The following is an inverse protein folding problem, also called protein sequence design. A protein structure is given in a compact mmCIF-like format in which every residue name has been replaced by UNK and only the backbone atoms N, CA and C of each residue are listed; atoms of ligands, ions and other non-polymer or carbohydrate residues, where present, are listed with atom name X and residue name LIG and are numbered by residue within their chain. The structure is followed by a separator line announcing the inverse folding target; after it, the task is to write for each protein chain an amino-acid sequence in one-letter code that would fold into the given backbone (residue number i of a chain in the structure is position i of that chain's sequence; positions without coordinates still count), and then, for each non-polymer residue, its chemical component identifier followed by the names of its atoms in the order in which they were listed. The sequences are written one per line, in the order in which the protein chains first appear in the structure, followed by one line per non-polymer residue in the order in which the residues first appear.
data_IF_690386327390
#
_entry.id   IF_690386327390
#
_cell.length_a   1.000
_cell.length_b   1.000
_cell.length_c   1.000
_cell.angle_alpha   90.00
_cell.angle_beta   90.00
_cell.angle_gamma   90.00
#
_symmetry.space_group_name_H-M   'P 1'
#
loop_
_entity.id
_entity.type
_entity.pdbx_description
1 polymer ?
#
# COMPACT_ATOMS: atom_id res chain seq x y z
N UNK A 1 -36.71 2.24 26.13
CA UNK A 1 -35.83 1.20 25.53
C UNK A 1 -34.60 1.90 24.42
N UNK A 2 -35.13 2.85 23.71
CA UNK A 2 -33.90 3.81 22.87
C UNK A 2 -32.67 4.22 24.13
N UNK A 3 -33.28 4.76 25.47
CA UNK A 3 -32.33 5.44 26.15
C UNK A 3 -31.09 4.06 26.63
N UNK A 4 -31.45 3.07 27.00
CA UNK A 4 -30.85 1.77 27.13
C UNK A 4 -30.10 0.83 25.92
N UNK A 5 -30.24 1.60 24.80
CA UNK A 5 -29.59 1.36 24.14
C UNK A 5 -28.21 2.56 23.86
N UNK A 6 -28.97 3.59 23.95
CA UNK A 6 -27.92 4.94 24.45
C UNK A 6 -27.23 4.89 25.44
N UNK A 7 -27.52 4.61 26.77
CA UNK A 7 -26.27 4.03 27.98
C UNK A 7 -25.08 2.76 27.43
N UNK A 8 -25.82 2.19 26.45
CA UNK A 8 -24.73 1.31 26.02
C UNK A 8 -23.72 0.97 25.46
N UNK A 9 -24.29 1.85 24.06
CA UNK A 9 -23.48 2.49 23.34
C UNK A 9 -22.37 3.67 23.89
N UNK A 10 -22.76 4.08 24.85
CA UNK A 10 -22.17 5.36 26.04
C UNK A 10 -20.89 4.76 26.14
N UNK A 11 -21.09 3.37 26.99
CA UNK A 11 -19.83 2.61 27.55
C UNK A 11 -19.35 1.87 26.77
N UNK A 12 -19.60 1.72 25.37
CA UNK A 12 -18.75 0.75 24.68
C UNK A 12 -17.97 1.98 23.55
N UNK A 13 -18.42 2.98 23.74
CA UNK A 13 -17.98 4.26 22.57
C UNK A 13 -16.98 5.44 23.75
N UNK A 14 -16.91 5.39 25.07
CA UNK A 14 -16.37 5.59 25.93
C UNK A 14 -15.06 6.54 25.57
N UNK A 15 -14.15 5.93 24.60
CA UNK A 15 -13.08 6.79 24.00
C UNK A 15 -13.40 7.55 23.19
N UNK A 16 -14.50 7.42 22.30
CA UNK A 16 -14.69 7.66 20.63
C UNK A 16 -15.30 9.19 21.36
N UNK A 17 -16.32 9.35 22.57
CA UNK A 17 -17.17 10.40 22.87
C UNK A 17 -16.25 12.06 23.06
N UNK A 18 -15.15 11.95 23.06
CA UNK A 18 -14.18 12.96 23.20
C UNK A 18 -14.33 14.04 21.72
N UNK A 19 -13.98 12.80 20.59
CA UNK A 19 -13.64 12.82 19.38
C UNK A 19 -15.29 13.73 18.57
N UNK A 20 -15.88 12.34 18.83
CA UNK A 20 -17.41 12.95 18.60
C UNK A 20 -18.90 12.42 19.16
N UNK A 21 -18.85 13.62 19.98
CA UNK A 21 -20.21 13.45 21.02
C UNK A 21 -21.66 13.04 20.23
N UNK A 22 -21.70 13.04 19.05
CA UNK A 22 -23.08 12.62 18.64
C UNK A 22 -23.21 11.50 17.71
N UNK A 23 -22.39 10.75 18.31
CA UNK A 23 -22.04 9.18 17.49
C UNK A 23 -22.89 8.24 17.94
N UNK A 24 -22.88 8.32 19.89
CA UNK A 24 -23.96 7.50 20.46
C UNK A 24 -25.24 7.54 20.43
N UNK A 25 -26.00 8.89 20.03
CA UNK A 25 -27.03 8.88 20.05
C UNK A 25 -27.32 8.63 18.42
N UNK A 26 -26.59 8.96 17.76
CA UNK A 26 -26.79 8.40 15.97
C UNK A 26 -26.83 6.67 16.06
N UNK A 27 -26.14 6.20 16.77
CA UNK A 27 -26.01 4.82 16.58
C UNK A 27 -27.13 3.78 17.42
N UNK A 28 -27.17 4.84 18.49
CA UNK A 28 -28.79 4.27 19.58
C UNK A 28 -29.86 4.73 18.47
N UNK A 29 -29.79 5.50 17.69
CA UNK A 29 -31.29 5.61 17.30
C UNK A 29 -31.41 5.10 15.96
N UNK A 30 -30.03 4.52 15.18
CA UNK A 30 -29.74 3.53 14.19
C UNK A 30 -30.76 2.10 14.25
N UNK A 31 -29.75 1.76 15.48
CA UNK A 31 -29.96 0.38 15.80
C UNK A 31 -31.90 -0.03 16.52
N UNK A 32 -31.91 0.91 16.75
CA UNK A 32 -33.37 1.00 17.40
C UNK A 32 -34.49 0.74 16.54
N UNK A 33 -33.98 1.23 15.16
CA UNK A 33 -35.11 1.37 14.29
C UNK A 33 -34.57 -0.12 13.44
N UNK A 34 -33.19 -0.66 13.02
CA UNK A 34 -32.97 -1.90 12.70
C UNK A 34 -34.27 -2.63 13.29
N UNK A 35 -34.06 -2.88 14.95
CA UNK A 35 -34.79 -3.93 15.63
C UNK A 35 -36.09 -3.61 15.42
N UNK A 36 -36.91 -2.60 15.64
CA UNK A 36 -37.86 -2.31 15.46
C UNK A 36 -38.39 -2.97 13.67
N UNK A 37 -37.92 -1.98 12.50
CA UNK A 37 -37.89 -2.81 11.49
C UNK A 37 -38.34 -4.31 11.28
N UNK A 38 -37.44 -5.09 12.11
CA UNK A 38 -37.21 -6.59 12.06
C UNK A 38 -37.81 -7.03 13.55
N UNK A 39 -38.61 -6.51 14.36
CA UNK A 39 -39.38 -6.84 15.31
C UNK A 39 -41.08 -6.85 15.35
N UNK A 40 -41.80 -7.61 15.75
CA UNK A 40 -43.81 -6.98 15.68
C UNK A 40 -43.31 -6.19 17.35
N UNK A 41 -44.73 -6.10 17.81
CA UNK A 41 -45.20 -5.64 19.01
C UNK A 41 -44.49 -6.32 20.17
N UNK A 42 -44.87 -7.07 19.80
CA UNK A 42 -44.72 -8.00 21.15
C UNK A 42 -43.04 -8.78 21.52
N UNK A 43 -42.66 -8.81 20.26
CA UNK A 43 -41.07 -9.38 19.96
C UNK A 43 -39.70 -7.83 20.23
N UNK A 44 -40.46 -7.34 20.02
CA UNK A 44 -39.35 -5.60 20.33
C UNK A 44 -38.66 -5.64 21.69
N UNK A 45 -39.59 -5.74 22.54
CA UNK A 45 -38.69 -5.84 24.14
C UNK A 45 -37.34 -6.79 24.46
N UNK A 46 -37.75 -7.97 23.26
CA UNK A 46 -36.97 -9.13 23.73
C UNK A 46 -35.58 -8.77 22.66
N UNK A 47 -36.23 -8.09 21.53
CA UNK A 47 -34.84 -7.73 20.07
C UNK A 47 -34.27 -7.24 20.68
N UNK A 48 -34.30 -6.03 21.39
CA UNK A 48 -33.79 -5.02 22.00
C UNK A 48 -32.76 -5.26 22.80
N UNK A 49 -33.22 -6.03 23.90
CA UNK A 49 -31.97 -6.71 24.93
C UNK A 49 -31.13 -7.85 24.52
N UNK A 50 -31.77 -8.71 23.32
CA UNK A 50 -30.48 -9.32 22.50
C UNK A 50 -29.57 -8.39 21.92
N UNK A 51 -30.47 -7.16 21.46
CA UNK A 51 -29.04 -6.26 20.85
C UNK A 51 -27.98 -5.42 21.76
N UNK A 52 -28.77 -5.50 23.17
CA UNK A 52 -27.92 -4.57 24.28
C UNK A 52 -26.84 -5.90 24.37
N UNK A 53 -27.21 -7.08 24.54
CA UNK A 53 -26.47 -8.27 24.58
C UNK A 53 -25.18 -8.16 23.82
N UNK A 54 -25.44 -7.67 22.84
CA UNK A 54 -24.49 -8.52 21.34
C UNK A 54 -23.51 -7.09 21.20
N UNK A 55 -24.10 -5.79 21.98
CA UNK A 55 -23.43 -4.50 22.22
C UNK A 55 -22.31 -4.66 23.19
N UNK A 56 -22.44 -5.58 24.64
CA UNK A 56 -21.85 -5.67 25.72
C UNK A 56 -20.77 -6.95 25.19
N UNK A 57 -20.71 -7.23 24.43
CA UNK A 57 -19.90 -8.71 23.82
C UNK A 57 -18.74 -7.52 23.14
N UNK A 58 -19.22 -7.01 22.56
CA UNK A 58 -18.45 -5.87 20.89
C UNK A 58 -16.86 -5.68 22.14
N UNK A 59 -15.68 -5.77 21.35
CA UNK A 59 -14.40 -5.07 22.22
C UNK A 59 -14.64 -3.23 21.81
N UNK A 60 -13.97 -2.62 23.04
CA UNK A 60 -14.37 -1.12 23.30
C UNK A 60 -13.22 -0.78 21.54
N UNK A 61 -14.02 0.20 21.37
CA UNK A 61 -13.38 1.01 20.05
C UNK A 61 -12.51 2.14 20.76
N UNK A 62 -11.30 2.47 20.30
CA UNK A 62 -10.36 3.36 20.27
C UNK A 62 -9.85 4.23 19.43
N UNK A 63 -10.54 4.15 18.30
CA UNK A 63 -11.03 5.25 16.96
C UNK A 63 -12.45 4.82 16.67
N UNK A 64 -12.76 5.90 15.49
CA UNK A 64 -14.03 5.76 15.11
C UNK A 64 -14.15 4.70 13.67
N UNK A 65 -13.36 4.50 12.96
CA UNK A 65 -13.37 3.72 12.59
C UNK A 65 -13.26 2.00 12.33
N UNK A 66 -13.29 1.88 14.15
CA UNK A 66 -12.61 0.54 14.73
C UNK A 66 -13.78 -0.60 13.72
N UNK A 67 -13.50 -1.61 14.06
CA UNK A 67 -14.78 -2.77 13.21
C UNK A 67 -15.77 -2.74 14.32
N UNK A 68 -16.06 -3.17 15.56
CA UNK A 68 -16.76 -2.44 16.28
C UNK A 68 -17.71 -1.35 16.25
N UNK A 69 -17.88 -0.46 15.68
CA UNK A 69 -18.43 0.80 15.58
C UNK A 69 -19.27 0.61 14.33
N UNK A 70 -20.67 0.96 14.66
CA UNK A 70 -22.02 0.84 14.14
C UNK A 70 -23.21 0.24 14.72
N UNK A 71 -23.67 -0.24 13.77
CA UNK A 71 -25.15 -0.76 14.37
C UNK A 71 -24.81 -2.92 14.11
N UNK A 72 -25.74 -3.04 14.85
CA UNK A 72 -25.80 -4.74 14.94
C UNK A 72 -25.24 -5.18 13.62
N UNK A 73 -26.26 -5.02 12.75
CA UNK A 73 -26.50 -5.51 11.34
C UNK A 73 -25.09 -4.92 10.66
N UNK A 74 -24.85 -3.80 10.71
CA UNK A 74 -23.70 -3.23 9.94
C UNK A 74 -22.35 -3.95 10.62
N UNK A 75 -22.26 -4.48 11.09
CA UNK A 75 -20.84 -5.01 12.05
C UNK A 75 -20.91 -6.61 11.30
N UNK A 76 -22.27 -6.91 11.24
CA UNK A 76 -22.36 -8.49 10.86
C UNK A 76 -22.43 -8.42 9.24
N UNK A 77 -23.13 -7.44 8.90
CA UNK A 77 -22.58 -7.44 7.12
C UNK A 77 -21.11 -6.87 6.80
N UNK A 78 -20.30 -6.25 7.75
CA UNK A 78 -18.79 -6.33 7.48
C UNK A 78 -18.17 -7.50 7.83
N UNK A 79 -18.77 -8.20 9.12
CA UNK A 79 -18.16 -9.74 8.87
C UNK A 79 -18.10 -10.48 8.13
N UNK A 80 -19.68 -10.49 7.12
CA UNK A 80 -20.15 -11.45 6.68
C UNK A 80 -19.27 -11.19 5.36
N UNK A 81 -19.39 -9.90 4.63
CA UNK A 81 -18.15 -9.08 3.66
C UNK A 81 -17.10 -10.02 3.85
N UNK A 82 -16.21 -9.89 5.00
CA UNK A 82 -15.06 -10.33 4.97
C UNK A 82 -14.41 -11.43 4.95
N UNK A 83 -15.87 -12.66 5.37
CA UNK A 83 -15.89 -13.56 5.66
C UNK A 83 -15.81 -14.10 3.72
N UNK A 84 -16.43 -13.99 3.03
CA UNK A 84 -16.79 -14.09 1.95
C UNK A 84 -15.41 -13.53 1.16
N UNK A 85 -14.77 -12.55 1.05
CA UNK A 85 -13.49 -11.88 0.95
C UNK A 85 -12.10 -12.92 0.92
N UNK A 86 -12.30 -13.69 2.32
CA UNK A 86 -11.21 -14.25 2.75
C UNK A 86 -11.26 -15.76 2.17
N UNK A 87 -12.68 -16.15 1.79
CA UNK A 87 -12.87 -17.83 1.39
C UNK A 87 -12.35 -17.63 -0.40
N UNK A 88 -12.09 -16.65 -0.55
CA UNK A 88 -11.66 -16.60 -1.96
C UNK A 88 -10.51 -17.15 -2.46
N UNK A 89 -10.42 -17.91 -3.22
CA UNK A 89 -8.79 -18.33 -3.30
C UNK A 89 -8.62 -17.45 -4.61
N UNK A 90 -7.62 -16.60 -5.10
CA UNK A 90 -7.54 -15.68 -6.39
C UNK A 90 -6.26 -16.86 -7.13
N UNK A 91 -6.89 -17.60 -8.43
CA UNK A 91 -5.87 -18.24 -9.20
C UNK A 91 -5.43 -17.03 -10.53
N UNK A 92 -4.36 -17.45 -10.94
CA UNK A 92 -3.72 -17.39 -11.98
C UNK A 92 -4.55 -16.55 -13.12
N UNK A 93 -5.67 -17.97 -13.62
CA UNK A 93 -6.85 -17.51 -14.31
C UNK A 93 -7.90 -16.48 -14.04
N UNK A 94 -8.05 -16.07 -13.09
CA UNK A 94 -8.50 -15.02 -12.23
C UNK A 94 -8.22 -13.30 -12.54
N UNK A 95 -6.70 -13.46 -12.34
CA UNK A 95 -5.76 -11.91 -12.21
C UNK A 95 -5.24 -11.88 -13.86
N UNK A 96 -5.06 -12.93 -14.66
CA UNK A 96 -4.55 -12.52 -15.68
C UNK A 96 -4.68 -11.65 -16.50
N UNK A 97 -6.29 -11.39 -16.84
CA UNK A 97 -6.63 -10.25 -17.57
C UNK A 97 -6.38 -8.72 -16.81
N UNK A 98 -6.17 -8.56 -15.44
CA UNK A 98 -5.63 -7.47 -14.11
C UNK A 98 -4.55 -7.42 -14.67
N UNK A 99 -3.54 -8.40 -15.01
CA UNK A 99 -1.96 -7.92 -15.59
C UNK A 99 -1.93 -6.64 -16.21
N UNK A 100 -0.83 -5.88 -15.90
CA UNK A 100 -0.11 -4.58 -16.60
C UNK A 100 0.61 -4.72 -17.77
N UNK A 101 0.04 -4.31 -18.82
CA UNK A 101 1.08 -4.18 -19.71
C UNK A 101 2.45 -3.36 -19.66
N UNK A 102 3.51 -4.15 -20.26
CA UNK A 102 5.02 -3.46 -20.50
C UNK A 102 4.83 -1.81 -20.38
N UNK A 103 4.17 -1.24 -21.24
CA UNK A 103 4.08 0.18 -21.72
C UNK A 103 3.68 1.08 -20.57
N UNK A 104 2.38 0.02 -19.38
CA UNK A 104 2.23 0.56 -18.40
C UNK A 104 2.98 0.88 -17.52
N UNK A 105 3.42 -0.24 -17.37
CA UNK A 105 4.61 -0.96 -16.32
C UNK A 105 5.71 0.41 -16.32
N UNK A 106 6.01 0.32 -17.41
CA UNK A 106 7.02 1.28 -17.79
C UNK A 106 6.69 2.87 -17.16
N UNK A 107 5.11 3.65 -18.12
CA UNK A 107 4.73 4.45 -17.48
C UNK A 107 4.50 4.72 -16.14
N UNK A 108 4.66 3.79 -15.34
CA UNK A 108 4.24 3.68 -13.82
C UNK A 108 5.47 3.86 -12.95
N UNK A 109 6.42 3.72 -13.87
CA UNK A 109 8.32 3.33 -13.22
C UNK A 109 8.44 2.28 -13.03
N UNK A 110 8.13 1.17 -13.33
CA UNK A 110 8.50 0.32 -13.30
C UNK A 110 10.07 -0.04 -13.87
N UNK A 111 11.02 -1.11 -13.49
CA UNK A 111 12.05 -1.19 -14.47
C UNK A 111 11.44 -2.70 -14.91
N UNK A 112 11.77 -2.75 -16.29
CA UNK A 112 11.21 -3.71 -17.05
C UNK A 112 12.24 -4.50 -18.12
N UNK A 113 13.33 -4.05 -17.65
CA UNK A 113 14.61 -4.55 -18.57
C UNK A 113 15.70 -4.74 -17.51
N UNK A 114 16.75 -5.12 -17.51
CA UNK A 114 18.44 -5.07 -16.91
C UNK A 114 18.65 -4.18 -17.58
N UNK A 115 19.10 -2.81 -16.22
CA UNK A 115 20.19 -2.01 -17.28
C UNK A 115 21.37 -2.51 -17.96
N UNK A 116 21.69 -1.62 -18.63
CA UNK A 116 22.98 -2.39 -19.01
C UNK A 116 24.96 -2.26 -18.62
N UNK A 117 25.17 -2.94 -18.71
CA UNK A 117 26.40 -3.23 -17.70
C UNK A 117 26.65 -4.10 -16.41
N UNK A 118 27.89 -4.36 -15.82
CA UNK A 118 28.02 -5.33 -14.68
C UNK A 118 27.38 -4.45 -13.14
N UNK A 119 26.50 -5.03 -12.72
CA UNK A 119 25.85 -4.14 -11.30
C UNK A 119 26.22 -4.89 -10.12
N UNK A 120 26.04 -4.20 -9.20
CA UNK A 120 26.75 -4.25 -7.71
C UNK A 120 28.09 -3.81 -7.62
N UNK A 121 28.93 -3.64 -8.25
CA UNK A 121 30.59 -2.71 -8.60
C UNK A 121 30.65 -1.80 -7.40
N UNK A 122 29.59 -1.20 -7.46
CA UNK A 122 29.25 0.37 -6.36
C UNK A 122 28.23 0.13 -5.01
N UNK A 123 28.47 -0.55 -3.84
CA UNK A 123 27.06 -1.08 -2.99
C UNK A 123 26.77 0.24 -2.11
N UNK A 124 27.88 1.26 -2.28
CA UNK A 124 27.47 2.44 -1.27
C UNK A 124 27.73 3.51 -1.87
N UNK A 125 27.39 4.96 -1.55
CA UNK A 125 27.75 6.24 -1.80
C UNK A 125 28.19 6.88 -0.95
N UNK A 126 29.01 6.12 0.12
CA UNK A 126 29.89 6.87 1.31
C UNK A 126 31.00 7.07 0.32
N UNK A 127 31.30 8.66 0.99
CA UNK A 127 31.95 9.42 0.19
C UNK A 127 31.63 10.49 -0.76
N UNK A 128 30.60 10.24 -1.18
CA UNK A 128 30.18 10.93 -2.11
C UNK A 128 29.03 12.21 -1.89
N UNK A 129 28.65 13.43 -2.60
CA UNK A 129 27.83 14.27 -2.40
C UNK A 129 26.57 13.74 -3.43
N UNK A 130 25.47 14.09 -2.34
CA UNK A 130 24.48 13.30 -2.71
C UNK A 130 23.18 14.97 -2.62
N UNK A 131 21.86 14.96 -3.12
CA UNK A 131 20.57 15.91 -2.81
C UNK A 131 19.98 15.22 -1.95
N UNK A 132 19.94 15.88 -0.39
CA UNK A 132 19.09 14.97 0.77
C UNK A 132 17.86 15.18 0.10
N UNK A 133 16.80 14.09 -0.02
CA UNK A 133 15.71 13.80 0.39
C UNK A 133 14.59 14.58 0.66
N UNK A 134 15.09 15.32 2.50
CA UNK A 134 14.24 15.96 3.03
C UNK A 134 14.23 16.83 3.60
N UNK A 135 15.68 17.85 3.08
CA UNK A 135 15.63 19.80 3.23
C UNK A 135 15.96 19.71 1.79
N UNK A 136 16.11 18.92 0.95
CA UNK A 136 16.54 19.32 -0.79
C UNK A 136 18.20 19.73 -0.55
N UNK A 137 18.75 19.84 0.31
CA UNK A 137 20.38 20.17 0.65
C UNK A 137 21.27 19.44 0.10
N UNK A 138 22.40 19.99 -0.25
CA UNK A 138 23.37 19.10 -0.81
C UNK A 138 24.39 18.06 0.75
N UNK A 139 24.50 17.22 0.65
CA UNK A 139 25.32 16.25 1.69
C UNK A 139 26.77 15.54 1.12
N UNK A 140 27.80 15.03 2.27
CA UNK A 140 27.92 13.98 2.07
C UNK A 140 27.86 12.83 2.38
N UNK A 141 27.58 11.71 2.26
CA UNK A 141 26.89 10.37 2.06
C UNK A 141 28.02 10.13 3.33
N UNK A 142 28.01 9.81 4.63
CA UNK A 142 28.48 9.33 5.77
C UNK A 142 28.00 8.06 6.15
N UNK A 143 29.31 7.08 6.89
CA UNK A 143 29.13 6.14 7.97
C UNK A 143 28.26 7.01 8.71
N UNK A 144 27.65 5.86 9.74
CA UNK A 144 25.97 6.37 10.26
C UNK A 144 26.56 7.19 11.92
N UNK A 145 27.76 6.83 11.92
CA UNK A 145 28.45 7.11 13.31
C UNK A 145 28.84 9.00 13.02
N UNK A 146 28.97 9.22 11.45
CA UNK A 146 29.33 10.29 11.26
C UNK A 146 28.61 11.49 10.14
N UNK A 147 27.18 10.90 10.33
CA UNK A 147 25.95 11.12 9.19
C UNK A 147 25.92 12.55 10.37
N UNK A 148 25.72 13.55 9.27
CA UNK A 148 24.92 14.90 9.56
C UNK A 148 23.81 15.02 9.97
N UNK A 149 23.22 15.70 10.60
CA UNK A 149 22.24 16.22 10.76
C UNK A 149 20.99 17.09 10.25
N UNK A 150 19.41 16.58 9.59
CA UNK A 150 18.91 17.75 9.13
C UNK A 150 17.84 17.65 9.82
N UNK A 151 17.28 19.35 9.64
CA UNK A 151 15.52 19.70 10.32
C UNK A 151 15.28 19.39 9.39
N UNK A 152 13.84 18.53 8.85
CA UNK A 152 12.91 18.11 8.04
C UNK A 152 11.62 18.15 8.24
N UNK A 153 10.55 18.09 7.25
CA UNK A 153 9.13 17.46 7.56
C UNK A 153 9.16 16.49 7.10
N UNK A 154 8.31 15.51 7.67
CA UNK A 154 8.06 14.13 7.42
C UNK A 154 6.99 14.58 6.88
N UNK A 155 5.67 15.26 6.74
CA UNK A 155 4.66 15.04 6.43
C UNK A 155 4.54 15.91 5.28
N UNK A 156 3.75 15.47 4.19
CA UNK A 156 3.06 15.89 3.04
C UNK A 156 2.80 17.68 3.13
N UNK A 157 2.94 18.01 2.18
CA UNK A 157 2.46 19.80 2.14
C UNK A 157 0.74 19.60 1.49
N UNK A 158 -0.08 19.81 2.31
CA UNK A 158 -1.44 20.55 2.01
C UNK A 158 -1.84 21.66 1.71
N UNK A 159 -3.14 22.27 0.99
CA UNK A 159 -3.46 23.65 0.86
C UNK A 159 -4.86 23.50 1.78
N UNK A 160 -4.86 24.32 2.87
CA UNK A 160 -5.98 24.94 3.64
C UNK A 160 -6.24 26.34 3.05
N UNK A 161 -7.77 26.05 2.83
CA UNK A 161 -8.85 27.36 2.75
C UNK A 161 -8.84 27.97 4.16
N UNK A 162 -8.70 29.47 4.24
CA UNK A 162 -9.05 29.86 5.40
C UNK A 162 -10.23 30.93 5.35
N UNK A 163 -11.22 31.13 6.30
CA UNK A 163 -12.54 32.68 6.28
C UNK A 163 -11.73 33.76 5.72
N UNK A 164 -12.21 34.04 4.46
CA UNK A 164 -11.84 34.96 3.40
C UNK A 164 -11.51 35.14 2.02
N UNK A 165 -11.19 33.14 2.06
CA UNK A 165 -10.78 32.66 0.86
C UNK A 165 -9.29 32.61 0.91
N UNK A 166 -8.60 32.59 1.86
CA UNK A 166 -6.96 33.08 2.04
C UNK A 166 -6.73 31.33 1.74
N UNK A 167 -5.43 31.08 1.36
CA UNK A 167 -5.25 29.58 0.57
C UNK A 167 -3.89 29.50 1.33
N UNK A 168 -3.79 28.66 2.80
CA UNK A 168 -2.23 28.79 3.10
C UNK A 168 -1.98 27.27 3.11
N UNK A 169 -0.61 26.98 2.71
CA UNK A 169 0.23 25.81 2.59
C UNK A 169 0.99 25.18 4.03
N UNK A 170 0.36 24.08 4.28
CA UNK A 170 0.85 23.53 5.78
C UNK A 170 1.22 22.17 4.98
N UNK A 171 2.47 21.54 6.38
CA UNK A 171 2.82 20.24 6.68
C UNK A 171 1.66 19.69 7.04
N UNK A 172 1.44 18.32 6.50
CA UNK A 172 0.40 17.31 7.79
C UNK A 172 0.95 16.88 8.71
N UNK A 173 2.29 16.82 8.84
CA UNK A 173 3.36 16.59 10.24
C UNK A 173 2.77 17.07 11.90
N UNK A 174 2.63 18.91 11.18
CA UNK A 174 3.01 19.65 12.09
C UNK A 174 1.82 20.88 12.32
N UNK A 175 1.27 20.86 10.92
CA UNK A 175 0.20 22.21 10.33
C UNK A 175 0.81 23.39 10.36
N UNK A 176 2.49 23.38 11.34
CA UNK A 176 3.11 24.57 10.28
C UNK A 176 3.06 25.15 8.68
N UNK A 177 2.88 26.29 8.72
CA UNK A 177 3.12 26.59 7.35
C UNK A 177 4.41 26.74 6.76
N UNK A 178 4.39 26.57 5.21
CA UNK A 178 5.35 25.94 4.43
C UNK A 178 6.39 27.23 4.34
N UNK A 179 6.02 28.44 4.74
CA UNK A 179 6.30 29.91 4.54
C UNK A 179 7.83 30.08 5.66
N UNK A 180 7.04 29.34 7.08
CA UNK A 180 7.88 29.61 8.31
C UNK A 180 8.85 28.77 8.00
N UNK A 181 9.61 27.83 7.07
CA UNK A 181 10.83 27.53 6.76
C UNK A 181 11.31 26.21 8.02
N UNK A 182 12.50 25.82 7.92
CA UNK A 182 12.87 24.93 9.04
C UNK A 182 12.12 23.53 8.97
N UNK A 183 12.74 23.03 9.94
CA UNK A 183 11.97 21.18 9.79
C UNK A 183 11.17 21.38 11.41
N UNK A 184 10.20 19.95 11.89
CA UNK A 184 9.65 20.26 13.21
C UNK A 184 10.24 18.44 13.41
N UNK A 185 11.40 18.04 12.48
CA UNK A 185 11.65 16.80 12.95
C UNK A 185 13.46 17.34 12.82
N UNK A 186 14.16 16.40 13.60
CA UNK A 186 15.37 16.23 13.65
C UNK A 186 15.91 14.60 13.21
N UNK A 187 16.75 14.63 12.35
CA UNK A 187 17.40 13.33 12.29
C UNK A 187 18.33 13.15 10.93
N UNK A 188 19.27 11.87 10.07
CA UNK A 188 19.72 12.33 9.22
C UNK A 188 19.46 12.69 7.83
N UNK A 189 20.81 13.42 7.31
CA UNK A 189 20.55 13.40 5.65
C UNK A 189 20.63 12.25 4.84
N UNK A 190 19.33 11.96 3.96
CA UNK A 190 19.01 10.27 3.60
C UNK A 190 18.68 11.06 1.92
N UNK A 191 18.98 10.43 1.15
CA UNK A 191 18.67 10.39 -0.42
C UNK A 191 18.48 9.62 -1.03
N UNK A 192 17.53 9.47 -2.07
CA UNK A 192 16.79 8.76 -2.75
C UNK A 192 17.30 8.68 -4.19
N UNK A 193 17.49 7.42 -4.81
CA UNK A 193 17.78 7.32 -6.41
C UNK A 193 17.11 6.01 -6.93
N UNK A 194 16.55 6.83 -8.13
CA UNK A 194 15.16 6.21 -8.71
C UNK A 194 15.73 5.84 -10.05
N UNK A 195 17.33 6.24 -10.59
CA UNK A 195 17.92 5.90 -11.85
C UNK A 195 17.72 4.43 -11.83
N UNK A 196 17.65 3.31 -13.07
CA UNK A 196 18.06 1.99 -12.90
C UNK A 196 19.27 1.98 -12.88
N UNK A 197 20.24 1.97 -14.20
CA UNK A 197 21.76 2.35 -14.31
C UNK A 197 22.25 2.41 -12.56
N UNK A 198 22.26 3.55 -11.86
CA UNK A 198 22.63 4.02 -10.53
C UNK A 198 22.72 2.65 -9.49
N UNK A 199 21.10 2.52 -9.90
CA UNK A 199 20.11 1.27 -8.95
C UNK A 199 20.61 0.00 -9.21
N UNK A 200 21.14 -0.67 -10.74
CA UNK A 200 22.16 -1.77 -10.54
C UNK A 200 23.40 -2.00 -10.61
N UNK A 201 24.08 -0.50 -10.25
CA UNK A 201 25.63 -0.12 -9.56
C UNK A 201 25.56 -0.73 -8.23
N UNK A 202 24.40 -0.26 -7.91
CA UNK A 202 24.57 -0.43 -5.86
C UNK A 202 24.20 -1.98 -5.89
N UNK A 203 23.32 -2.73 -6.55
CA UNK A 203 23.09 -4.30 -6.16
C UNK A 203 22.64 -4.45 -7.77
N UNK A 204 22.96 -5.41 -8.37
CA UNK A 204 22.34 -6.13 -9.78
C UNK A 204 21.23 -6.36 -9.63
N UNK A 205 20.15 -6.03 -11.06
CA UNK A 205 18.96 -6.53 -10.96
C UNK A 205 19.11 -7.47 -11.52
N UNK A 206 17.92 -9.03 -11.39
CA UNK A 206 18.11 -9.96 -11.99
C UNK A 206 16.64 -10.22 -12.91
N UNK A 207 15.87 -10.76 -13.34
CA UNK A 207 14.81 -11.25 -14.02
C UNK A 207 14.38 -12.57 -13.22
N UNK A 208 12.78 -12.17 -12.54
CA UNK A 208 12.24 -13.72 -11.94
C UNK A 208 12.30 -14.60 -13.64
N UNK A 209 12.68 -15.96 -13.41
CA UNK A 209 12.79 -17.04 -14.12
C UNK A 209 12.12 -18.01 -14.23
N UNK A 210 11.33 -18.65 -15.56
CA UNK A 210 10.39 -19.77 -15.09
C UNK A 210 11.25 -20.87 -14.54
N UNK A 211 9.95 -21.87 -13.49
CA UNK A 211 10.85 -22.58 -12.91
C UNK A 211 9.68 -23.68 -13.10
N UNK A 212 10.55 -25.00 -13.81
CA UNK A 212 10.03 -25.82 -14.14
C UNK A 212 9.85 -27.17 -12.55
N UNK A 213 10.09 -26.94 -11.66
CA UNK A 213 9.91 -27.46 -10.39
C UNK A 213 8.65 -28.12 -9.72
N UNK A 214 7.37 -27.08 -10.58
CA UNK A 214 5.96 -27.23 -10.16
C UNK A 214 5.59 -27.14 -8.35
N UNK A 215 6.54 -26.24 -7.67
CA UNK A 215 7.03 -25.74 -6.50
C UNK A 215 5.85 -24.43 -6.20
N UNK A 216 5.94 -23.83 -7.46
CA UNK A 216 5.35 -22.42 -7.56
C UNK A 216 3.98 -22.14 -7.66
N UNK A 217 4.18 -20.53 -6.86
CA UNK A 217 2.45 -20.21 -6.67
C UNK A 217 2.01 -19.75 -7.39
N UNK A 218 0.83 -19.83 -7.73
CA UNK A 218 0.09 -19.11 -9.09
C UNK A 218 -0.20 -17.78 -9.07
N UNK A 219 -0.05 -17.11 -7.50
CA UNK A 219 -0.31 -15.73 -7.05
C UNK A 219 0.02 -15.57 -5.98
N UNK A 220 0.82 -14.28 -6.07
CA UNK A 220 1.23 -13.93 -4.10
C UNK A 220 0.94 -12.81 -3.95
N UNK A 221 0.71 -12.12 -2.72
CA UNK A 221 0.41 -10.78 -2.89
C UNK A 221 2.00 -10.25 -1.51
N UNK A 222 2.30 -9.15 -1.78
CA UNK A 222 3.64 -9.07 -1.39
C UNK A 222 3.36 -7.08 -1.25
N UNK A 223 5.02 -7.14 -0.34
CA UNK A 223 4.99 -5.67 0.74
C UNK A 223 6.15 -5.86 0.86
N UNK A 224 7.18 -4.63 0.91
CA UNK A 224 8.24 -4.40 1.28
C UNK A 224 8.55 -3.60 2.66
N UNK A 225 9.12 -3.43 3.45
CA UNK A 225 9.57 -2.18 4.31
C UNK A 225 11.19 -1.98 3.95
N UNK A 226 11.31 -0.78 3.77
CA UNK A 226 12.49 -0.27 3.28
C UNK A 226 12.67 0.74 4.47
N UNK A 227 14.50 0.93 4.46
CA UNK A 227 15.35 1.70 5.25
C UNK A 227 15.99 3.11 4.07
N UNK A 228 16.47 4.19 5.13
CA UNK A 228 17.55 4.69 4.02
C UNK A 228 18.80 4.53 4.80
N UNK A 229 19.90 3.79 3.76
CA UNK A 229 20.75 3.26 3.80
C UNK A 229 22.34 4.40 2.90
N UNK A 230 23.49 3.97 3.23
CA UNK A 230 24.75 4.70 2.50
C UNK A 230 24.88 4.22 1.18
N UNK A 231 23.62 3.03 0.56
CA UNK A 231 23.27 2.77 -0.65
C UNK A 231 22.30 3.06 -1.48
N UNK A 232 21.99 3.94 -0.23
CA UNK A 232 20.35 4.78 -0.89
C UNK A 232 18.91 3.96 -0.40
N UNK A 233 17.82 4.25 -0.49
CA UNK A 233 16.47 3.31 -0.19
C UNK A 233 16.75 1.53 -0.36
N UNK A 234 16.73 0.98 0.84
CA UNK A 234 17.06 -0.45 0.68
C UNK A 234 15.80 -1.32 1.13
N UNK A 235 15.12 -2.64 0.60
CA UNK A 235 14.57 -3.11 1.21
C UNK A 235 15.04 -3.93 2.92
N UNK A 236 14.40 -3.85 4.11
CA UNK A 236 14.71 -4.18 5.34
C UNK A 236 13.97 -5.78 5.86
N UNK A 237 12.75 -6.01 5.56
CA UNK A 237 11.83 -6.57 5.40
C UNK A 237 11.41 -7.23 3.93
N UNK A 238 10.59 -8.05 3.80
CA UNK A 238 10.12 -8.69 2.89
C UNK A 238 8.83 -9.60 3.42
N UNK A 239 7.71 -9.28 3.24
CA UNK A 239 6.36 -10.15 3.37
C UNK A 239 5.62 -10.83 2.26
N UNK A 240 5.75 -11.85 1.96
CA UNK A 240 4.45 -12.62 0.77
C UNK A 240 3.43 -13.44 1.40
N UNK A 241 2.37 -13.04 1.04
CA UNK A 241 1.28 -14.27 1.08
C UNK A 241 0.99 -14.86 0.20
N UNK A 242 0.51 -15.88 0.27
CA UNK A 242 -0.26 -16.64 -1.34
C UNK A 242 -1.62 -16.35 -1.30
N UNK A 243 -2.30 -16.64 -2.57
CA UNK A 243 -3.45 -16.52 -2.72
C UNK A 243 -4.81 -16.61 -1.71
N UNK A 244 -4.86 -17.09 -0.96
CA UNK A 244 -5.66 -17.86 0.23
C UNK A 244 -5.57 -16.87 1.05
N UNK A 245 -4.25 -16.00 1.13
CA UNK A 245 -3.89 -14.80 2.25
C UNK A 245 -2.67 -15.56 3.60
N UNK A 246 -2.60 -16.75 3.26
CA UNK A 246 -1.29 -17.35 4.41
C UNK A 246 -0.49 -16.67 4.24
N UNK A 247 0.50 -16.65 5.22
CA UNK A 247 1.81 -16.26 5.13
C UNK A 247 2.60 -16.96 4.85
N UNK A 248 3.31 -17.04 3.76
CA UNK A 248 4.47 -17.77 3.04
C UNK A 248 5.60 -17.20 3.05
N UNK A 249 6.15 -16.66 3.30
CA UNK A 249 7.39 -15.67 3.63
C UNK A 249 7.31 -14.40 4.06
N UNK A 250 8.30 -14.52 5.42
CA UNK A 250 8.05 -12.79 6.22
C UNK A 250 9.79 -13.29 6.51
N UNK A 251 10.58 -12.46 5.76
CA UNK A 251 11.93 -12.31 6.46
C UNK A 251 12.32 -10.74 6.71
N UNK A 252 13.46 -10.52 7.90
CA UNK A 252 14.36 -9.32 7.19
C UNK A 252 15.32 -9.48 6.72
N UNK A 253 15.75 -8.70 5.87
CA UNK A 253 16.87 -8.35 4.82
C UNK A 253 18.11 -7.53 5.72
N UNK A 254 19.27 -8.35 5.57
CA UNK A 254 20.34 -8.01 6.12
C UNK A 254 21.07 -7.13 5.02
N UNK A 255 22.05 -6.00 5.24
CA UNK A 255 22.31 -5.23 4.25
C UNK A 255 23.73 -5.40 3.72
N UNK A 256 24.46 -5.15 2.43
CA UNK A 256 25.26 -5.99 1.85
C UNK A 256 26.42 -5.60 2.80
N UNK A 257 27.41 -6.08 2.52
CA UNK A 257 28.57 -5.45 2.93
C UNK A 257 28.98 -4.02 2.25
N UNK A 258 29.57 -2.82 3.34
CA UNK A 258 29.87 -1.99 3.58
C UNK A 258 28.47 -1.01 3.11
N UNK A 259 27.47 -1.35 3.03
CA UNK A 259 26.34 -0.52 3.14
C UNK A 259 25.84 -0.63 4.63
N UNK A 260 25.55 1.00 5.31
CA UNK A 260 25.04 0.82 6.70
C UNK A 260 23.37 1.39 6.45
N UNK A 261 22.89 0.63 7.55
CA UNK A 261 21.40 2.07 7.70
C UNK A 261 21.93 3.42 8.63
N UNK A 262 21.35 4.34 7.59
CA UNK A 262 21.64 5.84 8.16
C UNK A 262 20.30 5.93 8.94
N UNK A 263 19.12 5.64 8.44
CA UNK A 263 17.71 5.65 9.09
C UNK A 263 16.82 5.01 9.04
N UNK A 264 16.25 3.71 9.81
CA UNK A 264 14.70 2.84 10.03
C UNK A 264 14.07 3.45 9.43
N UNK A 265 13.60 4.95 9.26
CA UNK A 265 12.31 4.91 8.66
C UNK A 265 10.94 4.60 9.32
N UNK A 266 11.24 4.34 10.29
CA UNK A 266 10.58 3.23 11.55
C UNK A 266 9.05 3.42 11.65
N UNK A 267 8.96 5.32 11.19
CA UNK A 267 7.53 5.34 11.18
C UNK A 267 6.58 5.05 10.21
N UNK A 268 7.13 4.71 9.07
CA UNK A 268 6.89 3.97 8.09
C UNK A 268 6.77 2.61 7.57
N UNK A 269 8.01 2.41 8.62
CA UNK A 269 8.93 0.96 8.01
C UNK A 269 8.49 -0.29 9.36
N UNK A 270 8.21 0.33 10.28
CA UNK A 270 8.30 -0.38 11.29
C UNK A 270 9.59 -1.12 12.03
N UNK A 271 10.57 -0.58 11.25
CA UNK A 271 12.08 -1.34 11.48
C UNK A 271 12.66 -0.74 12.56
N UNK A 272 13.23 -1.58 13.73
CA UNK A 272 14.05 -0.61 14.14
C UNK A 272 15.45 -0.54 14.52
N UNK A 273 16.03 -0.72 14.96
CA UNK A 273 17.76 -1.43 15.13
C UNK A 273 17.88 -2.68 15.46
N UNK A 274 17.16 -2.67 16.72
CA UNK A 274 16.80 -3.93 17.63
C UNK A 274 16.43 -5.18 16.44
N UNK A 275 15.18 -4.86 16.19
CA UNK A 275 14.94 -6.12 15.38
C UNK A 275 15.52 -6.25 13.94
N UNK A 276 15.92 -5.43 13.36
CA UNK A 276 16.63 -5.35 12.18
C UNK A 276 18.23 -6.24 12.59
N UNK A 277 18.92 -6.35 13.66
CA UNK A 277 19.88 -6.78 13.75
C UNK A 277 19.77 -8.37 14.28
N UNK A 278 18.94 -8.50 14.14
CA UNK A 278 18.04 -10.02 13.85
C UNK A 278 18.32 -10.47 12.42
N UNK A 279 18.15 -9.86 11.60
CA UNK A 279 18.88 -10.24 9.71
C UNK A 279 19.93 -10.80 9.54
N UNK A 280 19.56 -11.94 9.25
CA UNK A 280 20.91 -12.50 8.59
C UNK A 280 20.75 -13.06 7.38
N UNK A 281 19.51 -13.18 6.80
CA UNK A 281 19.83 -13.15 5.10
C UNK A 281 20.29 -12.40 4.08
N UNK A 282 20.80 -11.54 3.37
CA UNK A 282 21.49 -10.61 2.57
C UNK A 282 20.48 -10.79 1.48
N UNK A 283 20.25 -9.60 0.13
CA UNK A 283 19.11 -9.80 -0.42
C UNK A 283 19.41 -10.62 -1.07
N UNK A 284 20.05 -11.17 -1.62
CA UNK A 284 20.85 -11.64 -2.88
C UNK A 284 20.38 -13.44 -2.06
N UNK A 285 19.85 -14.06 -0.87
CA UNK A 285 20.14 -14.98 -0.30
C UNK A 285 18.28 -14.91 -0.09
N UNK A 286 17.79 -14.01 0.06
CA UNK A 286 16.27 -13.38 -0.13
C UNK A 286 15.63 -14.12 -1.18
N UNK A 287 16.16 -13.14 -2.50
CA UNK A 287 16.01 -13.61 -3.55
C UNK A 287 16.14 -15.09 -4.01
N UNK A 288 16.63 -15.68 -3.74
CA UNK A 288 16.94 -17.12 -3.85
C UNK A 288 15.46 -18.03 -2.97
N UNK A 289 15.36 -17.36 -2.04
CA UNK A 289 14.55 -17.93 -1.47
C UNK A 289 13.26 -18.10 -1.74
N UNK A 290 13.06 -16.28 -2.55
CA UNK A 290 11.54 -15.73 -3.39
C UNK A 290 11.29 -16.90 -4.36
N UNK A 291 12.54 -17.38 -5.15
CA UNK A 291 12.19 -18.12 -6.46
C UNK A 291 12.17 -19.34 -6.56
N UNK A 292 11.72 -19.91 -5.17
CA UNK A 292 11.40 -20.84 -5.06
C UNK A 292 9.65 -20.85 -4.82
N UNK A 293 9.27 -20.00 -4.70
CA UNK A 293 7.85 -19.65 -4.44
C UNK A 293 7.40 -18.92 -5.64
N UNK A 294 7.95 -18.40 -6.36
CA UNK A 294 7.56 -16.85 -7.05
C UNK A 294 9.03 -17.46 -8.98
N UNK A 295 7.95 -17.34 -9.62
CA UNK A 295 8.85 -17.45 -10.93
C UNK A 295 7.98 -16.65 -12.19
N UNK A 296 8.40 -16.80 -13.35
CA UNK A 296 8.09 -15.38 -14.23
C UNK A 296 6.60 -15.59 -14.55
N UNK A 297 5.99 -16.48 -14.22
CA UNK A 297 4.34 -16.89 -14.37
C UNK A 297 3.80 -16.70 -13.15
N UNK A 298 4.05 -16.91 -11.87
CA UNK A 298 3.29 -15.94 -10.77
C UNK A 298 2.71 -14.83 -11.03
N UNK A 299 1.68 -14.92 -10.64
CA UNK A 299 1.34 -13.12 -10.49
C UNK A 299 1.48 -12.76 -9.30
N UNK A 300 2.10 -11.95 -8.83
CA UNK A 300 2.72 -10.55 -7.77
C UNK A 300 2.00 -9.53 -7.83
N UNK A 301 0.68 -9.34 -6.70
CA UNK A 301 -0.50 -8.17 -6.28
C UNK A 301 0.21 -7.58 -5.13
N UNK A 302 0.36 -6.34 -5.08
CA UNK A 302 0.98 -5.45 -4.69
C UNK A 302 -0.29 -4.05 -4.39
N UNK A 303 0.93 -2.92 -3.77
CA UNK A 303 0.27 -1.62 -3.96
C UNK A 303 1.48 -0.37 -4.12
N UNK A 304 1.51 0.15 -5.11
CA UNK A 304 2.53 0.86 -5.61
C UNK A 304 4.20 -0.35 -5.82
N UNK A 305 3.86 -1.36 -6.25
CA UNK A 305 4.66 -2.78 -6.21
C UNK A 305 6.48 -2.57 -6.88
N UNK A 306 6.16 -1.38 -8.18
CA UNK A 306 7.63 -0.71 -8.39
C UNK A 306 8.50 -0.44 -7.44
N UNK A 307 8.18 0.25 -6.50
CA UNK A 307 8.73 0.61 -5.07
C UNK A 307 9.68 -1.16 -4.57
N UNK A 308 8.75 -1.54 -4.44
CA UNK A 308 9.05 -2.77 -4.10
C UNK A 308 10.29 -3.89 -4.46
N UNK A 309 9.61 -4.04 -5.71
CA UNK A 309 10.44 -4.67 -6.77
C UNK A 309 12.16 -3.88 -7.25
N UNK A 310 11.97 -2.51 -7.09
CA UNK A 310 12.82 -1.50 -7.47
C UNK A 310 13.81 -1.86 -6.20
N UNK A 311 13.70 -1.87 -4.68
CA UNK A 311 14.24 -2.43 -4.06
C UNK A 311 15.12 -3.85 -3.63
N UNK A 312 13.90 -4.57 -4.01
CA UNK A 312 14.35 -6.03 -4.14
C UNK A 312 15.15 -6.19 -5.21
N UNK A 313 15.56 -5.48 -6.65
CA UNK A 313 16.10 -5.56 -7.31
C UNK A 313 15.53 -6.42 -8.56
N UNK A 314 14.04 -6.94 -8.19
CA UNK A 314 13.71 -7.77 -9.22
C UNK A 314 13.29 -7.07 -10.40
N UNK A 315 13.03 -8.19 -11.09
CA UNK A 315 12.61 -7.76 -12.66
C UNK A 315 11.54 -8.77 -12.85
N UNK A 316 9.91 -8.46 -12.95
CA UNK A 316 8.79 -9.32 -13.21
C UNK A 316 7.83 -8.70 -14.03
N UNK A 317 7.34 -9.59 -14.52
CA UNK A 317 6.06 -8.72 -15.79
C UNK A 317 4.93 -8.94 -15.42
N UNK A 318 4.64 -9.95 -14.21
CA UNK A 318 3.42 -10.20 -13.99
C UNK A 318 2.45 -9.36 -13.11
N UNK A 319 2.46 -8.72 -12.54
CA UNK A 319 1.93 -7.45 -11.65
C UNK A 319 0.38 -7.38 -11.77
N UNK A 320 -0.06 -7.08 -10.64
CA UNK A 320 -1.05 -6.47 -10.37
C UNK A 320 -1.66 -5.80 -9.44
N UNK A 321 -1.28 -4.28 -9.94
CA UNK A 321 -1.05 -3.13 -8.98
C UNK A 321 -2.23 -2.42 -8.35
N UNK A 322 -2.70 -2.85 -6.84
CA UNK A 322 -3.86 -1.73 -6.79
C UNK A 322 -3.78 -0.31 -6.94
N UNK A 323 -3.04 0.27 -7.14
CA UNK A 323 -2.57 1.84 -6.66
C UNK A 323 -3.36 1.77 -8.55
N UNK A 324 -3.33 1.20 -9.31
CA UNK A 324 -3.62 1.38 -10.79
C UNK A 324 -4.52 1.04 -11.03
N UNK A 325 -5.24 -0.17 -10.79
CA UNK A 325 -6.16 -0.93 -10.77
C UNK A 325 -7.92 0.17 -9.79
N UNK A 326 -7.30 0.62 -9.04
CA UNK A 326 -7.90 2.04 -8.49
C UNK A 326 -7.51 3.01 -9.10
N UNK A 327 -7.54 3.90 -10.08
CA UNK A 327 -7.09 5.01 -10.36
C UNK A 327 -7.33 6.15 -9.59
N UNK A 328 -6.40 7.33 -9.51
CA UNK A 328 -6.84 8.51 -9.06
C UNK A 328 -7.71 9.28 -9.95
N UNK A 329 -8.76 10.08 -9.44
CA UNK A 329 -9.22 10.98 -10.19
C UNK A 329 -8.48 11.94 -11.27
N UNK A 330 -7.50 12.69 -10.76
CA UNK A 330 -6.41 13.18 -11.28
C UNK A 330 -5.57 12.83 -12.56
N UNK A 331 -5.84 11.28 -12.58
CA UNK A 331 -4.82 10.41 -12.99
C UNK A 331 -3.59 10.12 -12.67
N UNK A 332 -2.50 9.48 -13.71
CA UNK A 332 -0.89 9.27 -13.21
C UNK A 332 -0.57 10.76 -13.50
N UNK A 333 0.51 11.07 -12.23
CA UNK A 333 1.48 10.05 -11.55
C UNK A 333 0.77 9.84 -9.85
N UNK A 334 -0.29 10.54 -9.81
CA UNK A 334 -0.98 10.29 -8.09
C UNK A 334 -1.73 9.54 -8.55
N UNK A 335 -2.13 9.21 -6.88
CA UNK A 335 -2.30 7.55 -6.23
C UNK A 335 -3.20 7.76 -5.33
N UNK A 336 -4.26 6.71 -5.17
CA UNK A 336 -4.99 6.81 -4.21
C UNK A 336 -4.30 5.79 -2.90
N UNK A 337 -4.05 6.65 -1.72
CA UNK A 337 -3.64 5.40 -0.78
C UNK A 337 -3.90 4.41 -0.39
N UNK A 338 -3.32 2.99 0.01
CA UNK A 338 -3.81 1.54 0.27
C UNK A 338 -4.96 1.99 1.81
N UNK A 339 -4.80 2.95 2.47
CA UNK A 339 -5.44 3.20 3.78
C UNK A 339 -6.75 4.01 2.90
N UNK A 340 -6.58 4.64 1.98
CA UNK A 340 -8.03 5.13 1.82
C UNK A 340 -8.60 4.04 1.05
N UNK A 341 -8.42 3.23 0.03
CA UNK A 341 -8.73 2.34 -0.59
C UNK A 341 -9.52 0.77 0.48
N UNK A 342 -8.98 0.83 1.35
CA UNK A 342 -9.32 -0.43 2.65
C UNK A 342 -10.35 0.05 3.08
N UNK A 343 -10.35 1.33 3.50
CA UNK A 343 -12.06 1.75 3.83
C UNK A 343 -12.78 2.34 3.04
N UNK A 344 -12.45 2.98 1.92
CA UNK A 344 -13.60 2.74 1.08
C UNK A 344 -14.36 1.68 0.78
N UNK A 345 -13.61 0.68 -0.15
CA UNK A 345 -14.36 -0.70 -0.56
C UNK A 345 -14.01 -1.84 0.31
N UNK A 346 -13.16 -2.24 1.89
CA UNK A 346 -13.27 -3.07 2.69
C UNK A 346 -14.36 -2.87 4.10
N UNK A 347 -14.23 -1.04 4.33
CA UNK A 347 -14.44 -0.68 5.46
C UNK A 347 -13.34 -0.89 6.81
N UNK A 348 -12.33 -1.27 6.12
CA UNK A 348 -11.32 -1.56 7.11
C UNK A 348 -10.38 -0.33 7.05
N UNK A 349 -9.82 -0.16 8.77
CA UNK A 349 -8.95 0.20 8.65
C UNK A 349 -7.19 0.04 9.12
N UNK A 350 -6.86 0.42 8.34
CA UNK A 350 -5.35 -0.49 8.32
C UNK A 350 -4.22 0.92 9.14
N UNK A 351 -2.93 0.05 9.21
CA UNK A 351 -1.75 1.31 10.22
C UNK A 351 -2.58 1.96 10.71
N UNK A 352 -3.51 1.25 11.96
CA UNK A 352 -3.84 2.28 13.01
C UNK A 352 -2.79 2.29 13.75
N UNK A 353 -1.93 1.68 14.26
CA UNK A 353 -0.44 1.64 15.09
C UNK A 353 0.21 3.18 15.07
N UNK A 354 0.89 3.10 16.37
CA UNK A 354 1.28 4.92 15.97
C UNK A 354 2.75 5.19 15.62
N UNK A 355 2.91 6.20 15.62
CA UNK A 355 3.93 6.77 14.92
C UNK A 355 5.40 5.97 15.16
N UNK A 356 5.72 5.24 16.23
CA UNK A 356 6.53 4.19 16.85
C UNK A 356 6.37 3.14 16.38
N UNK A 357 5.48 2.35 15.77
CA UNK A 357 4.72 0.87 15.63
C UNK A 357 5.19 1.24 13.88
N UNK A 358 4.93 1.89 13.26
CA UNK A 358 5.26 1.76 12.12
C UNK A 358 4.21 0.82 10.91
N UNK A 359 4.26 0.74 9.91
CA UNK A 359 3.39 -0.17 9.31
C UNK A 359 4.05 -1.96 9.39
N UNK A 360 3.01 -2.35 8.64
CA UNK A 360 2.90 -4.24 8.95
C UNK A 360 2.93 -4.66 7.37
N UNK A 361 3.95 -4.78 6.75
CA UNK A 361 3.85 -5.10 5.26
C UNK A 361 3.17 -6.59 5.53
N UNK A 362 2.76 -7.52 6.30
CA UNK A 362 1.66 -8.59 6.25
C UNK A 362 0.41 -8.03 6.17
N UNK A 363 0.43 -6.98 7.01
CA UNK A 363 -1.19 -6.17 6.77
C UNK A 363 -1.57 -5.75 5.71
N UNK A 364 -0.46 -5.01 5.37
CA UNK A 364 -0.53 -4.31 3.50
C UNK A 364 -0.60 -5.44 2.63
N UNK A 365 0.54 -6.62 2.69
CA UNK A 365 -0.41 -7.69 1.40
C UNK A 365 -1.43 -8.04 1.87
N UNK A 366 -2.09 -8.51 3.01
CA UNK A 366 -3.09 -9.21 3.21
C UNK A 366 -4.22 -8.05 2.60
N UNK A 367 -4.15 -6.62 2.66
CA UNK A 367 -5.34 -5.45 2.52
C UNK A 367 -5.17 -5.39 1.32
N UNK A 368 -4.21 -5.79 0.41
CA UNK A 368 -4.09 -5.03 -1.04
C UNK A 368 -4.43 -6.94 -1.49
N UNK A 369 -4.23 -7.94 -1.49
CA UNK A 369 -5.32 -9.23 -1.51
C UNK A 369 -6.39 -9.21 -1.51
N UNK A 370 -7.07 -8.67 -0.43
CA UNK A 370 -8.60 -7.96 0.25
C UNK A 370 -8.92 -7.93 -1.19
N UNK A 371 -8.34 -6.13 -1.59
CA UNK A 371 -8.79 -5.17 -2.70
C UNK A 371 -9.13 -5.70 -3.79
N UNK A 372 -8.13 -6.79 -4.08
CA UNK A 372 -8.21 -7.50 -5.51
C UNK A 372 -9.07 -8.58 -5.34
N UNK A 373 -9.49 -8.93 -3.97
CA UNK A 373 -10.91 -10.02 -4.03
C UNK A 373 -12.04 -9.56 -4.50
N UNK A 374 -12.17 -7.92 -3.88
CA UNK A 374 -13.45 -7.18 -3.78
C UNK A 374 -13.15 -6.61 -5.63
N UNK A 375 -12.21 -6.40 -6.34
CA UNK A 375 -12.42 -5.88 -7.14
C UNK A 375 -13.28 -7.04 -8.18
N UNK A 376 -12.11 -8.08 -7.99
CA UNK A 376 -12.87 -9.45 -8.70
C UNK A 376 -14.64 -9.86 -8.67
N UNK A 377 -14.81 -9.50 -7.31
CA UNK A 377 -16.48 -9.68 -7.15
C UNK A 377 -17.35 -8.53 -7.28
N UNK A 378 -16.68 -7.28 -7.55
CA UNK A 378 -17.73 -6.57 -7.90
C UNK A 378 -17.64 -5.52 -9.41
N UNK A 379 -16.89 -5.54 -10.25
CA UNK A 379 -16.24 -5.44 -11.14
C UNK A 379 -16.76 -6.79 -12.17
N UNK A 380 -17.63 -6.05 -13.07
CA UNK A 380 -17.76 -7.22 -14.37
C UNK A 380 -16.02 -7.18 -15.20
N UNK A 381 -16.00 -8.50 -15.60
CA UNK A 381 -15.40 -9.31 -16.46
C UNK A 381 -14.96 -8.36 -17.81
N UNK A 382 -13.88 -7.65 -17.93
CA UNK A 382 -14.48 -6.82 -19.37
C UNK A 382 -14.84 -7.94 -20.42
N UNK A 383 -15.54 -7.66 -21.10
CA UNK A 383 -16.30 -8.37 -22.20
C UNK A 383 -15.07 -8.42 -23.46
N UNK A 384 -14.95 -10.08 -23.70
CA UNK A 384 -13.99 -10.36 -24.41
C UNK A 384 -14.10 -9.41 -25.99
N UNK A 385 -12.66 -8.76 -26.14
CA UNK A 385 -13.06 -7.85 -26.95
C UNK A 385 -13.32 -8.52 -28.58
N UNK A 386 -14.50 -8.16 -29.23
CA UNK A 386 -14.78 -8.61 -30.51
C UNK A 386 -13.56 -8.18 -31.08
N UNK A 387 -13.24 -9.41 -32.23
CA UNK A 387 -11.73 -8.38 -33.49
C UNK A 387 -12.48 -8.05 -34.07
N UNK A 388 -12.39 -6.68 -34.07
CA UNK A 388 -13.06 -5.73 -35.38
C UNK A 388 -12.04 -6.14 -36.51
N UNK A 389 -12.02 -7.31 -37.57
CA UNK A 389 -11.25 -7.67 -38.19
C UNK A 389 -11.48 -6.17 -39.18
N UNK A 390 -10.33 -5.36 -39.48
CA UNK A 390 -10.65 -4.73 -40.86
C UNK A 390 -11.37 -4.38 -41.61
N UNK A 391 -12.47 -4.23 -41.93
CA UNK A 391 -12.76 -3.96 -43.54
C UNK A 391 -11.95 -3.47 -44.32
N UNK A 392 -11.99 -4.30 -45.07
CA UNK A 392 -11.13 -4.12 -46.36
C UNK A 392 -11.83 -2.56 -47.04
N UNK A 393 -11.10 -1.56 -46.80
CA UNK A 393 -12.04 -0.32 -47.71
C UNK A 393 -11.19 -0.06 -49.10
N UNK A 394 -11.59 -0.05 -49.99
CA UNK A 394 -11.33 0.32 -51.45
C UNK A 394 -10.33 1.27 -51.30
N UNK A 395 -9.13 0.89 -51.78
CA UNK A 395 -8.34 1.80 -52.30
C UNK A 395 -8.72 2.82 -53.47
N UNK A 396 -9.17 3.74 -53.59
CA UNK A 396 -10.09 4.17 -54.53
C UNK A 396 -8.65 5.22 -54.97
N UNK A 397 -8.01 5.09 -56.38
CA UNK A 397 -7.06 5.92 -57.12
C UNK A 397 -7.93 6.72 -57.64
N UNK A 398 -7.44 7.68 -57.06
CA UNK A 398 -8.11 8.91 -58.17
C UNK A 398 -6.59 9.50 -58.83
N UNK A 399 -6.90 8.54 -60.11
CA UNK A 399 -6.07 9.95 -61.57
C UNK A 399 -6.58 10.86 -61.90
N UNK A 400 -5.46 11.49 -62.07
CA UNK A 400 -5.40 12.83 -62.63
C UNK A 400 -4.88 14.00 -62.54
N UNK A 401 -3.95 15.08 -63.55
CA UNK A 401 -3.57 14.90 -64.50
C UNK A 401 -2.41 15.87 -64.72
N UNK A 402 -1.22 15.31 -65.66
CA UNK A 402 0.05 16.73 -65.53
C UNK A 402 -0.38 17.71 -65.91
N UNK A 403 0.53 18.59 -66.20
CA UNK A 403 0.97 20.17 -66.12
C UNK A 403 2.75 19.76 -66.38
N UNK A 404 3.30 20.61 -67.68
CA UNK A 404 4.19 21.35 -67.97
C UNK A 404 3.58 22.29 -68.64
N UNK A 405 3.72 23.25 -67.92
CA UNK A 405 5.13 24.09 -68.80
C UNK A 405 5.79 25.09 -67.90
#
# INVERSE_FOLDING_TARGET
MIKNLYDHFAVLYSALLASDPHLVAEHALRQEEEVYKKSTKFTYRNAVINAISNLKRRPKPDFISHPSVGTIDEVTAREESQKQLSSLRLTRQDLQHLTMPLDVMRNWGYIVDIPEGEGGSEPSRTGHTMKCERCSQPYMVKAPDRAEECDYHWGRQFTKVMEGSDKVRLYTCCLRPVADGGGCVRGPHVFYENDPTALHLRHAFSPTLPNDNGTVLDVVAMDCEMVYTTGGFRCARVSVIDGTGVEVFDELVRMDPGVDVVDYNTRFSGITPENHSKAVLALSAIRKSLSMLIDASTIIIGHGLENDLKTLRMIHHQCVDTAILFPHKAGAPYRRSLKELAKEHMGKVIQAGGPTEGHSSIEDSVATLDLVRWYVLHKPKPKPAQSKVPSADKVVIKAGRPLFD
#
